data_IF_893580859321
#
_entry.id   IF_893580859321
#
_cell.length_a   1.000
_cell.length_b   1.000
_cell.length_c   1.000
_cell.angle_alpha   90.00
_cell.angle_beta   90.00
_cell.angle_gamma   90.00
#
_symmetry.space_group_name_H-M   'P 1'
#
loop_
_entity.id
_entity.type
_entity.pdbx_description
1 polymer ?
#
# COMPACT_ATOMS: atom_id res chain seq x y z
N UNK A 1 10.38 -10.92 -23.02
CA UNK A 1 10.37 -10.95 -21.90
C UNK A 1 9.02 -10.26 -20.94
N UNK A 2 8.41 -10.96 -20.65
CA UNK A 2 7.12 -10.40 -18.76
C UNK A 2 7.95 -10.19 -18.18
N UNK A 3 8.46 -8.75 -17.92
CA UNK A 3 9.01 -8.41 -16.68
C UNK A 3 8.00 -8.22 -15.69
N UNK A 4 7.80 -9.28 -15.04
CA UNK A 4 6.44 -9.35 -13.73
C UNK A 4 7.08 -8.33 -13.61
N UNK A 5 6.40 -6.81 -12.83
CA UNK A 5 7.18 -5.61 -11.80
C UNK A 5 6.03 -5.98 -10.81
N UNK A 6 6.41 -6.25 -9.75
CA UNK A 6 5.90 -7.22 -8.43
C UNK A 6 4.84 -5.55 -7.97
N UNK A 7 3.70 -5.30 -7.76
CA UNK A 7 2.57 -4.34 -7.91
C UNK A 7 2.23 -3.21 -8.84
N UNK A 8 2.57 -3.67 -9.92
CA UNK A 8 2.14 -3.50 -11.26
C UNK A 8 0.88 -4.25 -12.39
N UNK A 9 0.21 -3.92 -12.09
CA UNK A 9 -1.21 -4.60 -13.07
C UNK A 9 -0.51 -3.95 -15.07
N UNK A 10 -0.37 -4.61 -15.71
CA UNK A 10 -0.22 -4.96 -16.37
C UNK A 10 -1.23 -5.21 -17.70
N UNK A 11 -2.08 -4.09 -17.94
CA UNK A 11 -3.01 -4.90 -19.36
C UNK A 11 -2.51 -3.74 -21.07
N UNK A 12 -3.04 -5.07 -21.87
CA UNK A 12 -2.76 -5.00 -23.18
C UNK A 12 -4.09 -4.35 -24.22
N UNK A 13 -4.65 -3.67 -24.41
CA UNK A 13 -5.37 -3.57 -25.42
C UNK A 13 -4.94 -2.94 -26.91
N UNK A 14 -5.90 -3.64 -27.58
CA UNK A 14 -6.03 -3.53 -28.95
C UNK A 14 -6.61 -2.03 -29.53
N UNK A 15 -6.52 -0.85 -30.05
CA UNK A 15 -7.44 0.40 -30.76
C UNK A 15 -7.98 -0.01 -31.74
N UNK A 16 -9.21 0.87 -31.53
CA UNK A 16 -9.34 0.79 -33.06
C UNK A 16 -8.86 0.76 -34.57
N UNK A 17 -7.77 1.23 -34.03
CA UNK A 17 -6.39 1.78 -35.07
C UNK A 17 -6.13 0.62 -35.14
N UNK A 18 -6.35 -0.83 -34.92
CA UNK A 18 -5.53 -1.89 -35.02
C UNK A 18 -4.54 -1.78 -33.92
N UNK A 19 -3.71 -0.55 -33.51
CA UNK A 19 -2.64 -0.93 -33.07
C UNK A 19 -2.83 -1.52 -31.50
N UNK A 20 -1.78 -1.74 -31.36
CA UNK A 20 -1.74 -2.73 -29.54
C UNK A 20 -0.91 -1.82 -28.61
N UNK A 21 -1.78 -1.65 -27.26
CA UNK A 21 -1.05 -0.28 -26.21
C UNK A 21 -1.02 -1.05 -25.30
N UNK A 22 0.07 -0.88 -24.51
CA UNK A 22 0.14 -1.57 -23.24
C UNK A 22 0.00 0.05 -22.28
N UNK A 23 -1.05 -0.87 -20.91
CA UNK A 23 -1.05 0.26 -20.21
C UNK A 23 -0.54 -0.29 -18.78
N UNK A 24 0.01 0.72 -18.03
CA UNK A 24 0.67 0.00 -16.44
C UNK A 24 -0.17 0.58 -15.65
N UNK A 25 -0.60 0.09 -14.34
CA UNK A 25 -1.64 0.48 -13.43
C UNK A 25 -0.80 0.09 -11.99
N UNK A 26 -0.64 0.98 -11.12
CA UNK A 26 -0.14 0.49 -9.75
C UNK A 26 -1.16 -0.21 -9.20
N UNK A 27 -0.79 -1.33 -9.11
CA UNK A 27 -1.69 -2.47 -8.49
C UNK A 27 -2.92 -2.11 -7.30
N UNK A 28 -1.92 -1.63 -6.44
CA UNK A 28 -2.26 -0.90 -4.55
C UNK A 28 -3.55 0.08 -4.97
N UNK A 29 -3.57 1.05 -5.67
CA UNK A 29 -4.64 2.05 -5.77
C UNK A 29 -5.19 2.50 -7.12
N UNK A 30 -4.74 1.57 -8.04
CA UNK A 30 -5.60 1.07 -9.54
C UNK A 30 -4.93 2.40 -10.44
N UNK A 31 -3.88 3.36 -9.76
CA UNK A 31 -3.96 4.80 -10.48
C UNK A 31 -2.93 3.89 -11.97
N UNK A 32 -3.60 4.84 -13.10
CA UNK A 32 -2.59 4.23 -14.34
C UNK A 32 -1.36 5.09 -14.09
N UNK A 33 0.01 4.23 -14.36
CA UNK A 33 1.50 4.91 -14.32
C UNK A 33 1.84 5.41 -15.94
N UNK A 34 2.26 6.73 -15.90
CA UNK A 34 2.92 6.86 -16.98
C UNK A 34 4.07 6.83 -17.22
N UNK A 35 4.52 6.63 -18.82
CA UNK A 35 5.71 6.06 -19.58
C UNK A 35 5.46 4.54 -19.44
N UNK A 36 7.02 4.43 -19.82
CA UNK A 36 7.27 3.23 -20.28
C UNK A 36 7.95 2.60 -18.74
N UNK A 37 7.99 1.46 -18.88
CA UNK A 37 9.03 0.57 -17.22
C UNK A 37 10.15 0.66 -17.43
N UNK A 38 10.40 1.68 -16.53
CA UNK A 38 12.06 1.96 -16.50
C UNK A 38 12.48 3.47 -16.81
N UNK A 39 11.36 3.90 -17.31
CA UNK A 39 11.99 5.38 -17.64
C UNK A 39 11.70 6.17 -15.88
N UNK A 40 12.02 7.51 -16.00
CA UNK A 40 11.99 8.63 -15.33
C UNK A 40 10.50 9.05 -14.93
N UNK A 41 9.39 8.62 -15.79
CA UNK A 41 8.17 9.56 -15.52
C UNK A 41 7.45 7.91 -14.78
N UNK A 42 7.87 7.21 -15.11
CA UNK A 42 7.14 5.58 -14.77
C UNK A 42 7.35 5.60 -13.15
N UNK A 43 9.01 6.02 -12.33
CA UNK A 43 9.22 5.96 -11.59
C UNK A 43 8.38 7.08 -10.72
N UNK A 44 8.31 8.78 -11.48
CA UNK A 44 7.43 9.14 -10.59
C UNK A 44 6.31 8.90 -10.38
N UNK A 45 5.32 8.76 -11.33
CA UNK A 45 4.21 7.79 -11.43
C UNK A 45 4.09 7.05 -10.51
N UNK A 46 5.00 5.56 -10.02
CA UNK A 46 5.09 5.10 -8.54
C UNK A 46 5.20 5.88 -7.76
N UNK A 47 5.76 7.06 -7.44
CA UNK A 47 6.08 7.49 -6.46
C UNK A 47 4.74 8.73 -5.79
N UNK A 48 4.08 8.97 -6.79
CA UNK A 48 3.30 9.60 -6.77
C UNK A 48 2.10 8.80 -6.06
N UNK A 49 1.72 7.59 -6.59
CA UNK A 49 0.56 6.75 -6.64
C UNK A 49 0.87 6.69 -4.98
N UNK A 50 2.26 5.78 -4.39
CA UNK A 50 2.54 5.42 -3.22
C UNK A 50 2.15 6.77 -2.16
N UNK A 51 2.24 8.15 -2.76
CA UNK A 51 2.39 9.21 -1.66
C UNK A 51 0.84 9.69 -1.85
N UNK A 52 -0.02 9.02 -2.89
CA UNK A 52 -1.33 9.61 -2.21
C UNK A 52 -1.86 8.32 -1.38
N UNK A 53 -1.40 7.00 -1.43
CA UNK A 53 -2.04 6.26 -0.39
C UNK A 53 -1.33 6.05 1.25
N UNK A 54 -0.25 6.81 0.86
CA UNK A 54 0.58 7.23 2.46
C UNK A 54 -0.78 8.44 3.05
N UNK A 55 -0.49 9.05 2.27
CA UNK A 55 -1.94 10.25 2.72
C UNK A 55 -3.44 9.73 3.31
N UNK A 56 -3.73 8.95 2.42
CA UNK A 56 -5.23 8.21 3.02
C UNK A 56 -4.86 7.70 4.00
N UNK A 57 -4.25 6.84 4.37
CA UNK A 57 -3.86 6.25 5.59
C UNK A 57 -3.43 7.35 6.87
N UNK A 58 -3.39 8.17 6.53
CA UNK A 58 -3.23 9.67 7.95
C UNK A 58 -4.37 9.23 8.44
N UNK A 59 -3.74 9.46 10.10
CA UNK A 59 -5.48 9.27 11.07
C UNK A 59 -5.48 7.92 11.03
N UNK A 60 -5.56 6.81 10.58
CA UNK A 60 -5.91 5.82 10.48
C UNK A 60 -4.80 4.54 11.41
N UNK A 61 -5.36 3.54 12.22
CA UNK A 61 -4.07 2.20 12.79
C UNK A 61 -3.62 2.07 11.58
N UNK A 62 -3.98 1.85 10.48
CA UNK A 62 -2.84 1.16 9.33
C UNK A 62 -1.56 2.57 8.88
N UNK A 63 -2.06 3.78 8.99
CA UNK A 63 -1.34 4.65 9.44
C UNK A 63 -0.31 4.97 10.22
N UNK A 64 -0.63 4.77 11.35
CA UNK A 64 -0.22 4.90 12.87
C UNK A 64 0.76 3.61 13.06
N UNK A 65 0.20 2.25 12.42
CA UNK A 65 1.88 1.22 12.05
C UNK A 65 2.64 1.28 11.45
N UNK A 66 2.00 1.94 10.05
CA UNK A 66 3.38 2.33 9.04
C UNK A 66 4.39 3.08 9.95
N UNK A 67 3.88 4.30 10.37
CA UNK A 67 4.60 5.48 10.99
C UNK A 67 5.61 4.95 12.04
N UNK A 68 5.01 3.70 12.69
CA UNK A 68 5.38 2.73 13.83
C UNK A 68 6.83 2.27 13.24
N UNK A 69 7.03 1.94 11.94
CA UNK A 69 7.94 0.70 11.26
C UNK A 69 8.74 1.76 10.86
N UNK A 70 8.73 3.18 10.50
CA UNK A 70 9.37 4.11 10.11
C UNK A 70 10.31 4.49 11.13
N UNK A 71 10.04 4.48 12.10
CA UNK A 71 10.62 4.59 13.86
C UNK A 71 12.42 3.85 13.90
N UNK A 72 13.19 4.81 14.55
CA UNK A 72 14.43 4.25 15.08
C UNK A 72 14.34 2.88 15.55
N UNK A 73 13.25 3.04 17.16
CA UNK A 73 12.57 1.34 17.73
C UNK A 73 12.39 0.46 16.69
N UNK A 74 11.68 0.29 15.86
CA UNK A 74 11.23 -0.54 14.57
C UNK A 74 12.56 -1.11 13.90
N UNK A 75 14.09 -0.27 13.33
CA UNK A 75 14.80 -0.26 13.10
C UNK A 75 16.24 -1.42 13.60
N UNK A 76 15.85 -0.68 15.09
CA UNK A 76 16.68 -1.83 15.95
C UNK A 76 16.21 -3.21 16.39
N UNK A 77 15.26 -3.15 16.21
CA UNK A 77 14.45 -4.97 16.00
C UNK A 77 15.16 -5.83 15.49
N UNK A 78 15.19 -7.19 15.96
CA UNK A 78 15.99 -8.29 15.15
C UNK A 78 14.89 -8.59 14.01
N UNK A 79 15.12 -8.98 13.22
CA UNK A 79 14.62 -9.29 11.95
C UNK A 79 13.35 -11.04 12.63
N UNK A 80 13.24 -11.68 13.01
CA UNK A 80 12.61 -12.35 13.90
C UNK A 80 11.64 -11.49 14.57
N UNK A 81 11.38 -10.39 15.18
CA UNK A 81 10.61 -9.83 15.75
C UNK A 81 10.19 -9.32 14.45
N UNK A 82 10.73 -8.57 14.18
CA UNK A 82 10.19 -7.89 12.80
C UNK A 82 9.00 -8.83 12.04
N UNK A 83 9.41 -9.87 11.81
CA UNK A 83 8.70 -10.74 11.05
C UNK A 83 7.36 -11.40 11.75
N UNK A 84 7.25 -11.01 13.11
CA UNK A 84 6.29 -11.45 14.36
C UNK A 84 5.39 -10.27 14.02
N UNK A 85 5.66 -9.23 14.70
CA UNK A 85 4.96 -8.24 14.56
C UNK A 85 4.28 -7.79 13.11
N UNK A 86 5.04 -8.02 11.85
CA UNK A 86 4.47 -7.83 10.51
C UNK A 86 3.21 -8.43 10.33
N UNK A 87 3.31 -9.88 11.02
CA UNK A 87 2.04 -10.98 11.49
C UNK A 87 0.77 -10.10 11.60
N UNK A 88 1.34 -10.19 13.14
CA UNK A 88 -0.19 -9.43 13.97
C UNK A 88 -0.91 -8.45 13.01
N UNK A 89 0.20 -7.41 12.60
CA UNK A 89 0.08 -6.33 11.70
C UNK A 89 -0.71 -6.27 11.03
N UNK A 90 -0.80 -7.15 10.06
CA UNK A 90 -1.37 -7.98 8.86
C UNK A 90 -2.91 -7.99 9.25
N UNK A 91 -2.92 -8.85 10.30
CA UNK A 91 -4.16 -9.18 10.67
C UNK A 91 -5.25 -7.97 11.75
N UNK A 92 -4.35 -6.92 11.80
CA UNK A 92 -5.01 -5.68 12.33
C UNK A 92 -5.28 -4.52 11.27
N UNK A 93 -4.43 -4.66 10.51
CA UNK A 93 -4.63 -4.21 9.04
C UNK A 93 -5.95 -4.56 8.17
N UNK A 94 -6.03 -5.85 8.10
CA UNK A 94 -6.91 -6.10 7.59
C UNK A 94 -8.60 -6.37 7.84
N UNK A 95 -8.82 -6.17 9.47
CA UNK A 95 -9.88 -6.04 10.12
C UNK A 95 -10.43 -4.57 10.51
N UNK A 96 -9.45 -3.65 10.72
CA UNK A 96 -9.33 -2.59 11.47
C UNK A 96 -8.38 -1.22 10.75
N UNK A 97 -8.11 -1.63 9.72
CA UNK A 97 -6.80 -0.65 8.87
C UNK A 97 -7.26 0.84 8.89
N UNK A 98 -8.92 0.63 8.50
CA UNK A 98 -9.48 2.24 8.05
C UNK A 98 -9.64 2.98 9.33
N UNK A 99 -9.57 2.14 10.54
CA UNK A 99 -10.05 2.91 11.81
C UNK A 99 -9.56 3.66 11.92
N UNK A 100 -9.74 5.01 12.28
CA UNK A 100 -9.13 6.18 12.44
C UNK A 100 -9.15 6.69 13.98
N UNK A 101 -7.96 7.40 14.17
CA UNK A 101 -7.58 7.44 15.77
C UNK A 101 -8.86 7.53 17.03
N UNK A 102 -9.54 8.79 16.29
CA UNK A 102 -10.44 9.03 17.47
C UNK A 102 -11.49 7.86 17.63
N UNK A 103 -11.86 6.73 16.65
CA UNK A 103 -12.56 5.53 16.87
C UNK A 103 -12.16 4.21 17.49
N UNK A 104 -10.37 4.64 17.86
CA UNK A 104 -9.70 3.57 18.94
C UNK A 104 -9.97 3.53 20.00
N UNK A 105 -10.76 4.77 20.83
CA UNK A 105 -11.24 5.19 22.14
C UNK A 105 -12.97 4.73 22.21
N UNK A 106 -13.50 4.56 21.57
CA UNK A 106 -14.55 4.09 21.07
C UNK A 106 -15.04 2.73 22.07
N UNK A 107 -16.14 2.71 22.98
CA UNK A 107 -16.69 1.53 23.56
C UNK A 107 -16.87 0.28 22.79
N UNK A 108 -17.57 0.34 21.43
CA UNK A 108 -17.56 -0.33 20.25
C UNK A 108 -16.47 -0.61 19.54
N UNK A 109 -15.41 0.01 19.51
CA UNK A 109 -13.99 -0.86 18.71
C UNK A 109 -13.64 -2.09 20.07
N UNK A 110 -13.77 -0.97 21.42
CA UNK A 110 -13.06 -1.81 22.28
C UNK A 110 -13.72 -2.82 22.33
N UNK A 111 -15.00 -3.35 22.18
CA UNK A 111 -15.94 -4.44 22.44
C UNK A 111 -15.73 -5.31 21.19
N UNK A 112 -15.22 -4.91 19.88
CA UNK A 112 -15.08 -5.82 18.92
C UNK A 112 -13.79 -6.27 18.93
N UNK A 113 -12.65 -5.69 19.48
CA UNK A 113 -11.45 -6.36 19.93
C UNK A 113 -11.22 -7.33 21.13
N UNK A 114 -11.64 -7.12 22.30
CA UNK A 114 -11.75 -8.08 23.99
C UNK A 114 -12.95 -9.33 23.63
N UNK A 115 -13.59 -9.21 22.65
CA UNK A 115 -14.87 -10.68 22.41
C UNK A 115 -14.15 -11.65 21.77
#
# INVERSE_FOLDING_TARGET
MRTHLKGINTIKRKLATGEVRTYYYHRATGKRLQGLPGSPEFLASIAAAEASTRQRDKGTLAGLIREFQQTAKWRRLAESTKAEYRRIFTFWEDQFGTCPYPALEDKAFRRAVIK
#
